data_IF_636285039882
#
_entry.id   IF_636285039882
#
_cell.length_a   1.000
_cell.length_b   1.000
_cell.length_c   1.000
_cell.angle_alpha   90.00
_cell.angle_beta   90.00
_cell.angle_gamma   90.00
#
_symmetry.space_group_name_H-M   'P 1'
#
loop_
_entity.id
_entity.type
_entity.pdbx_description
1 polymer ?
#
# COMPACT_ATOMS: atom_id res chain seq x y z
N UNK A 1 8.60 12.55 -28.03
CA UNK A 1 7.94 10.99 -26.91
C UNK A 1 8.63 10.14 -27.41
N UNK A 2 9.51 9.65 -26.36
CA UNK A 2 10.34 8.30 -26.73
C UNK A 2 9.68 7.01 -26.37
N UNK A 3 9.28 6.44 -27.68
CA UNK A 3 7.90 5.07 -27.15
C UNK A 3 9.24 4.75 -26.46
N UNK A 4 8.53 4.70 -24.95
CA UNK A 4 8.85 3.34 -23.76
C UNK A 4 8.48 2.56 -24.77
N UNK A 5 9.18 1.66 -24.98
CA UNK A 5 8.86 0.16 -25.92
C UNK A 5 7.56 -1.21 -24.78
N UNK A 6 6.66 -1.33 -25.69
CA UNK A 6 5.38 -1.95 -25.13
C UNK A 6 5.50 -2.95 -23.86
N UNK A 7 7.14 -3.91 -23.66
CA UNK A 7 7.83 -4.50 -23.22
C UNK A 7 7.75 -3.78 -21.90
N UNK A 8 8.66 -2.87 -21.64
CA UNK A 8 8.75 -1.61 -20.60
C UNK A 8 7.43 -1.20 -19.45
N UNK A 9 6.79 -0.66 -20.19
CA UNK A 9 5.29 -0.55 -19.92
C UNK A 9 4.58 -1.50 -19.15
N UNK A 10 4.62 -3.19 -20.07
CA UNK A 10 3.96 -4.51 -19.34
C UNK A 10 4.79 -4.56 -18.06
N UNK A 11 6.28 -5.00 -18.27
CA UNK A 11 7.12 -5.17 -16.84
C UNK A 11 6.86 -3.89 -15.61
N UNK A 12 6.43 -2.64 -16.02
CA UNK A 12 6.45 -1.66 -14.59
C UNK A 12 5.32 -2.27 -14.26
N UNK A 13 3.94 -2.39 -14.84
CA UNK A 13 3.04 -2.88 -14.88
C UNK A 13 3.07 -3.89 -13.82
N UNK A 14 3.31 -5.40 -14.48
CA UNK A 14 3.78 -6.12 -13.49
C UNK A 14 4.48 -6.42 -11.90
N UNK A 15 5.31 -5.42 -12.44
CA UNK A 15 6.37 -4.88 -11.25
C UNK A 15 5.82 -3.81 -10.32
N UNK A 16 4.94 -3.57 -10.52
CA UNK A 16 3.86 -2.87 -9.58
C UNK A 16 2.58 -3.58 -8.97
N UNK A 17 2.23 -3.88 -9.96
CA UNK A 17 0.64 -5.30 -9.65
C UNK A 17 1.53 -5.98 -8.32
N UNK A 18 2.73 -6.72 -8.58
CA UNK A 18 3.46 -7.85 -7.65
C UNK A 18 3.72 -7.22 -6.43
N UNK A 19 4.35 -5.87 -6.69
CA UNK A 19 5.36 -4.93 -5.45
C UNK A 19 4.09 -4.05 -4.47
N UNK A 20 3.09 -3.81 -5.16
CA UNK A 20 2.02 -3.02 -4.59
C UNK A 20 0.76 -3.87 -4.05
N UNK A 21 -0.09 -3.70 -5.41
CA UNK A 21 -1.15 -4.16 -5.22
C UNK A 21 -1.41 -5.50 -4.46
N UNK A 22 -0.93 -6.66 -4.65
CA UNK A 22 -0.66 -8.07 -3.79
C UNK A 22 -0.38 -7.93 -2.69
N UNK A 23 0.24 -6.88 -2.26
CA UNK A 23 0.54 -6.98 -0.54
C UNK A 23 -0.11 -6.10 -0.08
N UNK A 24 -0.99 -5.29 -0.63
CA UNK A 24 -2.07 -4.13 -0.12
C UNK A 24 -3.42 -5.31 0.18
N UNK A 25 -4.03 -6.47 -1.06
CA UNK A 25 -5.01 -6.79 -0.91
C UNK A 25 -4.61 -7.57 0.20
N UNK A 26 -3.44 -8.47 0.31
CA UNK A 26 -3.33 -9.26 1.49
C UNK A 26 -3.23 -8.64 3.00
N UNK A 27 -2.59 -7.90 2.64
CA UNK A 27 -3.13 -7.03 4.18
C UNK A 27 -4.74 -6.62 4.34
N UNK A 28 -5.37 -6.41 3.05
CA UNK A 28 -7.23 -5.79 3.68
C UNK A 28 -7.64 -7.06 3.95
N UNK A 29 -6.81 -8.45 3.39
CA UNK A 29 -7.96 -9.64 3.73
C UNK A 29 -7.18 -10.26 5.14
N UNK A 30 -5.66 -10.04 5.53
CA UNK A 30 -5.28 -10.63 7.09
C UNK A 30 -6.29 -9.51 7.75
N UNK A 31 -6.35 -8.58 7.58
CA UNK A 31 -7.53 -7.65 8.59
C UNK A 31 -9.11 -8.16 8.90
N UNK A 32 -9.26 -8.42 7.62
CA UNK A 32 -10.86 -8.74 7.58
C UNK A 32 -11.03 -10.03 8.46
N UNK A 33 -9.84 -11.05 7.71
CA UNK A 33 -9.64 -12.74 8.80
C UNK A 33 -9.62 -12.56 10.21
N UNK A 34 -8.95 -11.52 10.42
CA UNK A 34 -8.60 -11.21 11.78
C UNK A 34 -7.20 -12.09 12.26
N UNK A 35 -6.36 -12.56 11.30
CA UNK A 35 -5.01 -13.01 11.40
C UNK A 35 -4.11 -11.63 12.57
N UNK A 36 -4.15 -11.08 12.67
CA UNK A 36 -3.50 -10.04 13.66
C UNK A 36 -4.23 -10.02 14.94
N UNK A 37 -3.68 -10.30 16.18
CA UNK A 37 -4.10 -10.06 17.37
C UNK A 37 -4.08 -8.85 18.04
N UNK A 38 -5.37 -8.35 18.33
CA UNK A 38 -5.63 -6.96 19.54
C UNK A 38 -4.52 -6.88 20.45
N UNK A 39 -3.96 -5.94 21.02
CA UNK A 39 -3.27 -5.87 21.68
C UNK A 39 -1.91 -6.35 21.51
N UNK A 40 -1.42 -6.42 20.34
CA UNK A 40 -0.22 -7.28 19.85
C UNK A 40 0.36 -5.62 19.21
N UNK A 41 2.17 -5.88 19.91
CA UNK A 41 2.99 -4.65 19.37
C UNK A 41 3.48 -4.79 17.93
N UNK A 42 3.44 -6.57 18.00
CA UNK A 42 3.96 -7.11 16.99
C UNK A 42 3.23 -6.74 15.65
N UNK A 43 1.96 -6.97 15.30
CA UNK A 43 1.25 -6.71 14.59
C UNK A 43 1.15 -5.52 14.18
N UNK A 44 0.68 -4.66 15.19
CA UNK A 44 1.04 -3.08 15.00
C UNK A 44 2.46 -2.76 14.22
N UNK A 45 3.41 -2.97 14.34
CA UNK A 45 4.57 -2.96 13.72
C UNK A 45 4.67 -3.41 12.46
N UNK A 46 4.56 -4.91 11.77
CA UNK A 46 4.15 -5.26 10.65
C UNK A 46 3.33 -4.57 10.00
N UNK A 47 2.18 -3.80 10.29
CA UNK A 47 1.21 -3.24 9.74
C UNK A 47 1.52 -1.32 9.15
N UNK A 48 2.45 -1.21 10.10
CA UNK A 48 3.02 0.57 10.39
C UNK A 48 3.93 0.00 9.07
N UNK A 49 5.01 -1.30 9.08
CA UNK A 49 6.11 -1.41 7.89
C UNK A 49 5.78 -1.34 6.41
N UNK A 50 4.72 -2.20 6.55
CA UNK A 50 4.09 -2.42 5.06
C UNK A 50 3.32 -1.03 4.53
N UNK A 51 2.61 -0.31 5.48
CA UNK A 51 2.12 1.34 5.19
C UNK A 51 3.12 1.88 4.68
N UNK A 52 4.06 2.48 5.82
CA UNK A 52 5.26 3.48 5.45
C UNK A 52 5.48 3.18 3.57
N UNK A 53 6.19 1.81 3.94
CA UNK A 53 6.71 1.39 2.89
C UNK A 53 5.90 1.43 1.60
N UNK A 54 4.89 0.91 1.40
CA UNK A 54 3.87 1.63 0.55
C UNK A 54 3.41 3.06 -0.06
N UNK A 55 3.21 3.43 0.97
CA UNK A 55 2.81 4.76 1.14
C UNK A 55 3.92 5.97 0.83
N UNK A 56 4.75 6.01 1.03
CA UNK A 56 6.51 6.21 0.78
C UNK A 56 6.91 6.12 -0.98
N UNK A 57 6.70 4.84 -1.33
CA UNK A 57 6.41 4.59 -3.01
C UNK A 57 6.04 5.34 -3.76
N UNK A 58 4.55 5.55 -3.27
CA UNK A 58 3.39 6.20 -3.71
C UNK A 58 4.06 7.49 -4.40
N UNK A 59 4.50 8.17 -2.93
CA UNK A 59 4.55 10.09 -2.27
C UNK A 59 6.00 10.04 -3.26
N UNK A 60 7.28 9.24 -3.47
CA UNK A 60 8.33 9.55 -4.75
C UNK A 60 7.75 9.21 -5.76
N UNK A 61 7.29 8.53 -6.00
CA UNK A 61 6.27 8.37 -7.28
C UNK A 61 5.91 10.27 -8.02
N UNK A 62 5.09 10.56 -7.26
CA UNK A 62 4.30 11.88 -7.06
C UNK A 62 4.90 12.94 -7.21
N UNK A 63 6.29 12.56 -6.58
CA UNK A 63 7.13 13.47 -6.13
C UNK A 63 7.04 14.33 -4.96
N UNK A 64 6.23 13.87 -3.79
CA UNK A 64 6.00 14.58 -2.92
C UNK A 64 6.54 14.39 -1.73
N UNK A 65 7.61 15.53 -1.33
CA UNK A 65 8.58 15.07 -0.05
C UNK A 65 7.42 15.21 1.37
N UNK A 66 6.99 13.70 1.37
CA UNK A 66 6.44 13.70 2.91
C UNK A 66 6.81 12.14 3.40
N UNK A 67 7.15 11.79 4.43
CA UNK A 67 6.90 10.62 5.05
C UNK A 67 5.93 10.20 5.06
N UNK A 68 5.51 8.94 5.62
CA UNK A 68 4.50 8.14 6.05
C UNK A 68 4.80 8.63 7.27
N UNK A 69 3.54 8.76 8.37
CA UNK A 69 4.00 8.92 10.03
C UNK A 69 3.82 7.50 10.63
N UNK A 70 4.45 6.80 11.82
CA UNK A 70 3.63 5.55 12.48
C UNK A 70 2.60 5.86 13.09
N UNK A 71 1.59 4.82 13.53
CA UNK A 71 0.40 4.99 14.38
C UNK A 71 1.18 4.42 15.47
N UNK A 72 1.41 5.16 16.56
CA UNK A 72 1.45 4.33 17.20
C UNK A 72 0.75 3.60 18.56
N UNK A 73 1.11 2.64 19.55
CA UNK A 73 0.58 1.82 20.46
C UNK A 73 0.60 0.78 19.97
N UNK A 74 -0.58 -0.25 20.17
CA UNK A 74 -1.14 -1.97 20.06
C UNK A 74 -2.12 -1.79 19.26
N UNK A 75 -1.98 -2.72 18.59
CA UNK A 75 -3.09 -2.87 17.77
C UNK A 75 -4.43 -3.37 18.34
N UNK A 76 -5.25 -2.06 17.81
CA UNK A 76 -6.71 -2.24 18.44
C UNK A 76 -7.71 -2.36 17.14
N UNK A 77 -9.02 -2.85 17.39
CA UNK A 77 -10.16 -2.85 16.32
C UNK A 77 -10.16 -1.46 16.10
N UNK A 78 -10.14 0.00 16.81
CA UNK A 78 -9.50 1.32 15.95
C UNK A 78 -8.95 1.16 15.26
N UNK A 79 -7.48 0.51 15.44
CA UNK A 79 -6.48 1.18 14.42
C UNK A 79 -6.71 0.02 13.14
N UNK A 80 -7.39 -1.22 13.52
CA UNK A 80 -7.48 -2.01 12.30
C UNK A 80 -8.40 -1.16 11.59
N UNK A 81 -9.53 -0.39 11.99
CA UNK A 81 -10.70 0.38 10.88
C UNK A 81 -9.43 1.69 10.13
N UNK A 82 -8.60 2.03 10.91
CA UNK A 82 -7.74 3.03 10.06
C UNK A 82 -7.13 2.37 9.31
N UNK A 83 -5.79 0.93 8.89
CA UNK A 83 -5.60 0.44 8.64
C UNK A 83 -6.32 -0.01 7.16
N UNK A 84 -7.50 -0.40 7.41
CA UNK A 84 -8.42 -0.91 6.20
C UNK A 84 -8.80 0.45 5.39
N UNK A 85 -9.09 1.79 6.29
CA UNK A 85 -8.92 2.79 5.21
C UNK A 85 -7.78 3.24 4.89
N UNK A 86 -7.12 2.95 5.51
CA UNK A 86 -5.96 3.22 4.93
C UNK A 86 -5.01 2.47 3.21
N UNK A 87 -5.10 1.68 3.64
CA UNK A 87 -4.65 0.23 2.45
C UNK A 87 -5.84 0.37 1.04
N UNK A 88 -7.13 0.43 1.65
CA UNK A 88 -7.95 0.81 0.57
C UNK A 88 -7.65 2.21 0.01
N UNK A 89 -7.37 3.20 0.69
CA UNK A 89 -7.28 4.59 -0.05
C UNK A 89 -6.14 4.11 -1.04
N UNK A 90 -4.97 3.64 -0.51
CA UNK A 90 -4.05 3.39 -1.38
C UNK A 90 -3.57 2.30 -2.47
N UNK A 91 -5.05 0.94 -2.56
CA UNK A 91 -5.28 0.78 -3.38
C UNK A 91 -5.52 1.86 -4.51
N UNK A 92 -6.81 2.32 -4.23
CA UNK A 92 -7.29 3.54 -5.07
C UNK A 92 -6.45 4.14 -5.86
N UNK A 93 -5.45 5.04 -5.13
CA UNK A 93 -4.98 5.97 -5.88
C UNK A 93 -3.72 5.45 -6.57
N UNK A 94 -3.38 3.70 -6.39
CA UNK A 94 -2.46 3.22 -7.08
C UNK A 94 -3.19 2.87 -8.46
N UNK A 95 -4.06 2.38 -8.63
CA UNK A 95 -5.36 2.30 -9.83
C UNK A 95 -5.51 3.23 -10.53
N UNK A 96 -5.82 4.95 -9.96
CA UNK A 96 -6.35 5.93 -10.91
C UNK A 96 -4.56 6.38 -11.28
N UNK A 97 -3.56 6.09 -10.70
CA UNK A 97 -2.21 5.96 -11.08
C UNK A 97 -2.05 5.53 -12.38
N UNK A 98 -2.51 4.12 -12.05
CA UNK A 98 -1.98 3.17 -13.55
C UNK A 98 -3.04 3.39 -14.71
N UNK A 99 -4.54 4.06 -14.53
CA UNK A 99 -5.22 4.91 -15.63
C UNK A 99 -4.81 5.66 -16.39
N UNK A 100 -3.81 6.64 -15.85
CA UNK A 100 -3.40 8.04 -16.74
C UNK A 100 -2.46 7.54 -16.86
N UNK A 101 -1.82 6.35 -16.68
CA UNK A 101 -0.76 6.19 -17.83
C UNK A 101 -0.71 5.70 -18.94
N UNK A 102 -2.13 4.75 -19.62
CA UNK A 102 -2.83 4.67 -20.37
C UNK A 102 -2.17 3.26 -20.34
N UNK A 103 -2.14 2.10 -19.54
CA UNK A 103 -1.71 1.13 -19.71
C UNK A 103 -3.08 -0.15 -19.39
#
# INVERSE_FOLDING_TARGET
MNTIDKKEELYLYLGLQIGFVKPIEQVLENLKEGVYEYGSNEAMNVLNEKLQNLTNCLLTALKINVKCPKIEGTFTKENEKKFIKYFSFLLKEYNNYVSILSI
#
